data_IF_044868979021
#
_entry.id   IF_044868979021
#
_cell.length_a   1.000
_cell.length_b   1.000
_cell.length_c   1.000
_cell.angle_alpha   90.00
_cell.angle_beta   90.00
_cell.angle_gamma   90.00
#
_symmetry.space_group_name_H-M   'P 1'
#
loop_
_entity.id
_entity.type
_entity.pdbx_description
1 polymer ?
#
# COMPACT_ATOMS: atom_id res chain seq x y z
N UNK A 1 24.31 19.72 -1.85
CA UNK A 1 23.34 20.31 -1.02
C UNK A 1 22.19 21.01 -2.05
N UNK A 2 20.91 20.45 -1.81
CA UNK A 2 19.99 21.20 -2.53
C UNK A 2 18.88 21.96 -2.24
N UNK A 3 18.50 23.46 -2.99
CA UNK A 3 17.56 24.27 -2.65
C UNK A 3 16.65 24.08 -3.55
N UNK A 4 15.30 24.50 -2.89
CA UNK A 4 13.95 24.50 -3.78
C UNK A 4 13.11 25.96 -3.15
N UNK A 5 11.68 26.24 -4.10
CA UNK A 5 11.30 26.95 -3.29
C UNK A 5 10.13 26.15 -2.34
N UNK A 6 10.02 24.76 -3.16
CA UNK A 6 9.09 24.09 -2.84
C UNK A 6 9.48 22.67 -2.79
N UNK A 7 9.38 21.92 -2.27
CA UNK A 7 9.55 20.63 -1.37
C UNK A 7 8.40 19.76 -1.66
N UNK A 8 8.45 18.53 -2.53
CA UNK A 8 7.37 17.21 -2.12
C UNK A 8 8.06 16.30 -2.03
N UNK A 9 7.33 16.13 -1.22
CA UNK A 9 7.91 14.55 -0.36
C UNK A 9 7.04 13.21 -1.03
N UNK A 10 7.83 12.19 -1.87
CA UNK A 10 7.12 11.10 -2.37
C UNK A 10 8.08 9.87 -1.96
N UNK A 11 8.71 9.60 -0.84
CA UNK A 11 9.35 8.85 -0.49
C UNK A 11 8.79 7.48 -0.49
N UNK A 12 7.91 7.41 0.27
CA UNK A 12 6.49 6.79 0.85
C UNK A 12 6.60 6.33 2.32
N UNK A 13 7.44 6.65 2.48
CA UNK A 13 8.21 6.55 4.24
C UNK A 13 8.06 8.27 5.02
N UNK A 14 7.83 9.16 4.24
CA UNK A 14 7.83 10.85 4.83
C UNK A 14 9.34 10.88 5.27
N UNK A 15 10.23 10.08 4.53
CA UNK A 15 11.40 10.87 5.03
C UNK A 15 12.25 12.04 5.23
N UNK A 16 11.65 13.03 3.95
CA UNK A 16 12.18 14.28 4.00
C UNK A 16 11.38 15.25 4.93
N UNK A 17 10.19 14.95 4.87
CA UNK A 17 9.47 15.57 6.22
C UNK A 17 9.73 15.10 7.37
N UNK A 18 9.82 14.04 7.75
CA UNK A 18 10.37 13.55 9.07
C UNK A 18 11.51 14.15 9.11
N UNK A 19 12.64 14.19 8.22
CA UNK A 19 13.97 14.96 8.82
C UNK A 19 14.20 16.10 8.72
N UNK A 20 13.12 16.69 8.46
CA UNK A 20 12.97 18.36 8.32
C UNK A 20 11.59 18.78 9.93
N UNK A 21 11.87 17.82 10.04
CA UNK A 21 10.71 18.03 11.94
C UNK A 21 9.64 18.17 11.87
N UNK A 22 8.99 17.35 10.79
CA UNK A 22 7.06 17.29 10.31
C UNK A 22 6.80 15.87 11.47
N UNK A 23 5.49 16.28 12.03
CA UNK A 23 5.36 15.69 13.01
C UNK A 23 4.30 13.99 12.56
N UNK A 24 4.68 13.46 13.17
CA UNK A 24 4.14 12.01 12.56
C UNK A 24 3.64 11.13 13.22
N UNK A 25 2.64 10.36 12.69
CA UNK A 25 2.00 8.71 13.76
C UNK A 25 2.42 7.70 12.59
N UNK A 26 3.21 6.25 13.15
CA UNK A 26 3.30 5.49 12.53
C UNK A 26 3.01 4.16 13.54
N UNK A 27 2.17 3.25 12.80
CA UNK A 27 1.69 2.01 13.42
C UNK A 27 0.63 2.39 13.92
N UNK A 28 -0.32 1.14 15.16
CA UNK A 28 -1.12 1.72 16.00
C UNK A 28 -0.59 1.96 16.98
N UNK A 29 -1.29 2.77 17.86
CA UNK A 29 -0.77 3.58 18.91
C UNK A 29 0.77 4.26 18.73
N UNK A 30 1.34 4.84 17.86
CA UNK A 30 2.93 4.90 17.15
C UNK A 30 3.38 4.07 17.76
N UNK A 31 3.42 2.43 17.84
CA UNK A 31 4.51 1.24 18.00
C UNK A 31 4.72 1.57 16.50
N UNK A 32 6.14 1.61 15.82
CA UNK A 32 6.49 1.51 14.46
C UNK A 32 6.74 -0.19 13.74
N UNK A 33 6.87 -0.94 14.86
CA UNK A 33 6.12 -2.34 14.62
C UNK A 33 5.00 -2.97 14.45
N UNK A 34 3.80 -2.28 14.90
CA UNK A 34 2.50 -2.27 14.58
C UNK A 34 1.40 -1.69 13.24
N UNK A 35 2.92 -2.51 11.82
CA UNK A 35 2.14 -1.39 10.77
C UNK A 35 2.08 -2.74 9.97
N UNK A 36 0.86 -2.23 8.83
CA UNK A 36 0.33 -3.38 8.00
C UNK A 36 1.26 -4.32 7.63
N UNK A 37 1.36 -5.54 7.64
CA UNK A 37 2.09 -6.38 6.86
C UNK A 37 2.55 -6.67 5.61
N UNK A 38 4.02 -6.52 5.52
CA UNK A 38 4.61 -5.92 4.30
C UNK A 38 4.89 -7.62 3.16
N UNK A 39 5.02 -7.56 2.20
CA UNK A 39 5.59 -8.17 0.84
C UNK A 39 6.55 -8.18 0.50
N UNK A 40 7.97 -9.45 0.15
CA UNK A 40 8.38 -9.15 -0.90
C UNK A 40 8.03 -9.83 -2.44
N UNK A 41 7.39 -9.21 -3.08
CA UNK A 41 7.18 -9.89 -4.45
C UNK A 41 8.14 -10.54 -5.20
N UNK A 42 7.53 -11.27 -5.47
CA UNK A 42 8.34 -11.96 -6.82
C UNK A 42 7.44 -12.65 -8.01
N UNK A 43 8.65 -13.26 -9.17
CA UNK A 43 8.24 -13.86 -10.15
C UNK A 43 8.55 -15.34 -10.21
N UNK A 44 7.56 -16.46 -10.58
CA UNK A 44 8.01 -17.69 -11.21
C UNK A 44 7.61 -17.91 -12.82
N UNK A 45 8.60 -18.24 -13.05
CA UNK A 45 9.01 -18.49 -14.42
C UNK A 45 9.18 -19.65 -14.98
N UNK A 46 8.70 -20.71 -16.16
CA UNK A 46 8.36 -22.16 -16.06
C UNK A 46 7.38 -22.75 -16.29
N UNK A 47 6.18 -21.84 -16.02
CA UNK A 47 4.79 -22.08 -15.65
C UNK A 47 4.29 -22.82 -16.11
N UNK A 48 2.84 -23.78 -16.71
CA UNK A 48 2.43 -24.11 -17.54
C UNK A 48 0.95 -23.68 -17.68
N UNK A 49 0.97 -22.86 -18.74
CA UNK A 49 -0.24 -21.55 -18.62
C UNK A 49 -1.36 -22.34 -18.50
N UNK A 50 -1.75 -23.12 -19.31
CA UNK A 50 -2.75 -23.96 -19.28
C UNK A 50 -3.36 -24.40 -17.80
N UNK A 51 -2.77 -25.57 -17.62
CA UNK A 51 -3.07 -25.78 -16.20
C UNK A 51 -2.97 -24.60 -15.22
N UNK A 52 -2.01 -23.76 -15.18
CA UNK A 52 -2.26 -22.79 -14.10
C UNK A 52 -3.47 -21.56 -14.08
N UNK A 53 -3.77 -21.61 -15.88
CA UNK A 53 -5.70 -20.76 -16.15
C UNK A 53 -6.70 -21.50 -15.56
N UNK A 54 -6.78 -22.81 -15.97
CA UNK A 54 -8.07 -23.56 -15.97
C UNK A 54 -7.83 -24.88 -14.85
N UNK A 55 -6.85 -24.52 -14.28
CA UNK A 55 -6.92 -25.57 -12.83
C UNK A 55 -7.10 -25.29 -11.28
N UNK A 56 -6.52 -25.46 -10.52
CA UNK A 56 -6.97 -25.21 -9.07
C UNK A 56 -6.31 -23.76 -9.08
N UNK A 57 -6.80 -22.81 -8.75
CA UNK A 57 -6.98 -21.23 -8.54
C UNK A 57 -5.93 -21.37 -6.98
N UNK A 58 -4.99 -20.55 -6.87
CA UNK A 58 -4.01 -20.34 -6.24
C UNK A 58 -4.55 -19.18 -5.49
N UNK A 59 -5.50 -19.29 -4.34
CA UNK A 59 -6.12 -17.98 -3.45
C UNK A 59 -6.38 -18.88 -2.20
N UNK A 60 -6.52 -18.10 -1.31
CA UNK A 60 -6.67 -18.49 0.38
C UNK A 60 -8.39 -18.73 0.48
N UNK A 61 -9.11 -17.70 -0.59
CA UNK A 61 -10.63 -17.87 -0.86
C UNK A 61 -10.86 -19.34 -1.44
N UNK A 62 -9.95 -20.29 -1.71
CA UNK A 62 -10.50 -21.10 -2.63
C UNK A 62 -9.67 -22.45 -1.08
N UNK A 63 -10.74 -23.16 -1.13
CA UNK A 63 -10.43 -23.97 0.08
C UNK A 63 -9.70 -25.54 -0.12
N UNK A 64 -9.30 -25.64 -2.03
CA UNK A 64 -9.36 -26.38 -2.70
C UNK A 64 -7.29 -26.35 -3.30
N UNK A 65 -7.06 -24.78 -2.76
CA UNK A 65 -6.00 -24.55 -2.81
C UNK A 65 -4.60 -25.12 -1.91
N UNK A 66 -3.16 -25.76 -2.53
CA UNK A 66 -2.39 -25.93 -1.90
C UNK A 66 -2.13 -25.90 -0.41
N UNK A 67 -2.10 -23.98 -0.75
CA UNK A 67 -1.21 -23.27 0.29
C UNK A 67 -2.00 -24.00 1.08
N UNK A 68 -3.16 -24.34 1.59
CA UNK A 68 -3.21 -24.61 3.36
C UNK A 68 -2.50 -25.96 3.38
N UNK A 69 -1.96 -26.69 2.91
CA UNK A 69 -1.09 -28.05 2.75
C UNK A 69 0.31 -27.67 3.31
N UNK A 70 0.92 -26.48 2.50
CA UNK A 70 2.09 -25.81 2.19
C UNK A 70 2.13 -25.09 3.82
N UNK A 71 1.85 -24.36 3.97
CA UNK A 71 1.80 -23.40 5.36
C UNK A 71 1.63 -24.47 6.44
N UNK A 72 1.66 -25.75 6.45
CA UNK A 72 1.87 -26.56 7.88
C UNK A 72 2.45 -27.06 7.52
N UNK A 73 3.62 -27.39 6.42
CA UNK A 73 5.02 -28.30 6.05
C UNK A 73 6.27 -27.41 6.38
N UNK A 74 6.50 -28.32 7.78
CA UNK A 74 7.93 -27.69 8.27
C UNK A 74 9.20 -28.17 7.16
N UNK A 75 9.05 -27.86 6.17
CA UNK A 75 9.83 -27.85 5.17
C UNK A 75 9.83 -26.64 4.50
N UNK A 76 9.27 -25.52 4.91
CA UNK A 76 8.94 -24.52 4.25
C UNK A 76 8.36 -23.25 5.39
N UNK A 77 9.25 -23.31 6.42
CA UNK A 77 9.74 -22.35 7.84
C UNK A 77 9.21 -21.20 7.58
N UNK A 78 9.07 -20.57 6.47
CA UNK A 78 9.17 -18.76 6.29
C UNK A 78 7.65 -18.55 5.49
N UNK A 79 6.95 -20.03 5.03
CA UNK A 79 5.57 -19.80 4.17
C UNK A 79 4.49 -19.87 5.74
N UNK A 80 4.26 -19.11 6.70
CA UNK A 80 3.24 -18.65 7.94
C UNK A 80 1.85 -18.36 7.61
N UNK A 81 1.21 -17.96 6.29
CA UNK A 81 0.21 -17.70 6.24
C UNK A 81 -0.63 -17.98 4.94
N UNK A 82 -1.70 -17.97 4.38
CA UNK A 82 -2.61 -18.53 3.22
C UNK A 82 -2.13 -17.23 2.35
N UNK A 83 -2.01 -15.80 2.77
CA UNK A 83 -1.98 -15.07 1.98
C UNK A 83 -1.12 -15.04 0.53
N UNK A 84 -1.95 -15.23 -0.84
CA UNK A 84 -1.49 -15.89 -1.98
C UNK A 84 -2.22 -15.02 -2.82
N UNK A 85 -1.95 -13.92 -3.77
CA UNK A 85 -2.14 -12.91 -4.05
C UNK A 85 -1.04 -13.36 -5.33
N UNK A 86 -1.42 -13.77 -6.83
CA UNK A 86 -1.03 -14.26 -8.03
C UNK A 86 -1.39 -13.92 -9.07
N UNK A 87 -1.02 -13.81 -10.07
CA UNK A 87 -1.33 -13.27 -11.37
C UNK A 87 -0.57 -13.64 -12.87
N UNK A 88 -1.20 -14.02 -13.75
CA UNK A 88 -0.04 -14.56 -15.05
C UNK A 88 0.42 -13.22 -15.52
N UNK A 89 2.00 -12.84 -15.85
CA UNK A 89 2.02 -11.72 -16.34
C UNK A 89 3.11 -11.41 -17.30
N UNK A 90 2.91 -12.87 -17.90
CA UNK A 90 3.36 -13.27 -19.21
C UNK A 90 3.21 -15.06 -19.58
N UNK A 91 3.99 -15.37 -21.05
CA UNK A 91 3.62 -16.55 -20.88
C UNK A 91 4.61 -17.39 -20.15
N UNK A 92 4.46 -18.58 -19.51
CA UNK A 92 4.85 -19.20 -18.78
C UNK A 92 5.39 -18.39 -17.18
N UNK A 93 4.88 -17.61 -17.33
CA UNK A 93 5.39 -16.50 -15.92
C UNK A 93 4.16 -15.59 -15.07
N UNK A 94 4.24 -15.85 -13.79
CA UNK A 94 3.76 -15.78 -12.61
C UNK A 94 3.59 -14.90 -11.66
N UNK A 95 3.43 -13.69 -11.45
CA UNK A 95 3.91 -12.41 -10.39
C UNK A 95 3.01 -12.79 -9.14
N UNK A 96 3.74 -12.71 -8.00
CA UNK A 96 2.96 -13.12 -6.72
C UNK A 96 3.17 -12.01 -6.00
N UNK A 97 2.41 -11.65 -5.35
CA UNK A 97 2.36 -10.55 -4.29
C UNK A 97 1.66 -11.59 -2.95
N UNK A 98 2.74 -12.54 -2.42
CA UNK A 98 1.96 -13.77 -1.46
C UNK A 98 2.99 -13.88 -0.50
N UNK A 99 2.59 -14.63 0.68
CA UNK A 99 3.63 -14.46 2.56
C UNK A 99 3.31 -13.16 2.26
N UNK A 100 3.28 -12.67 3.90
CA UNK A 100 3.16 -11.51 4.97
C UNK A 100 4.53 -12.40 4.99
N UNK A 101 5.76 -10.78 5.55
CA UNK A 101 6.91 -11.09 6.18
C UNK A 101 5.97 -10.31 7.56
N UNK A 102 6.96 -11.09 8.58
CA UNK A 102 6.49 -10.61 10.12
C UNK A 102 6.62 -9.06 9.93
N UNK A 103 6.04 -8.37 11.14
CA UNK A 103 5.88 -7.00 11.40
C UNK A 103 7.48 -6.69 11.72
N UNK A 104 7.21 -5.36 11.29
CA UNK A 104 8.69 -4.68 11.06
C UNK A 104 8.97 -2.92 11.16
N UNK A 105 9.60 -2.41 11.78
CA UNK A 105 9.90 -1.14 11.33
C UNK A 105 10.51 -0.66 9.74
N UNK A 106 9.87 -0.60 9.04
CA UNK A 106 10.25 -0.23 7.68
C UNK A 106 10.77 1.07 7.70
N UNK A 107 10.99 1.63 8.61
CA UNK A 107 12.16 3.13 8.69
C UNK A 107 13.37 3.05 9.35
N UNK A 108 13.05 1.72 9.94
CA UNK A 108 15.14 1.10 10.06
C UNK A 108 15.84 0.52 9.14
N UNK A 109 16.44 0.91 8.99
CA UNK A 109 17.55 -0.03 7.22
C UNK A 109 18.09 -1.21 7.83
N UNK A 110 17.79 -1.58 8.98
CA UNK A 110 18.44 -2.78 9.83
C UNK A 110 17.80 -4.29 9.48
N UNK A 111 16.28 -3.21 9.77
CA UNK A 111 15.42 -4.38 9.84
C UNK A 111 14.71 -4.16 8.20
N UNK A 112 14.67 -3.19 7.58
CA UNK A 112 14.25 -3.60 6.01
C UNK A 112 15.46 -4.17 5.51
N UNK A 113 16.79 -4.51 5.80
CA UNK A 113 18.07 -5.65 5.10
C UNK A 113 17.54 -6.79 5.60
N UNK A 114 17.09 -7.30 6.79
CA UNK A 114 16.76 -7.98 7.48
C UNK A 114 15.50 -8.88 6.61
N UNK A 115 14.09 -7.91 6.48
CA UNK A 115 13.11 -8.24 5.52
C UNK A 115 13.30 -8.82 3.90
N UNK A 116 14.01 -8.26 3.82
CA UNK A 116 14.80 -8.33 2.22
C UNK A 116 15.56 -9.76 2.28
N UNK A 117 16.25 -10.04 3.43
CA UNK A 117 16.80 -11.28 3.02
C UNK A 117 15.87 -12.26 3.16
N UNK A 118 14.59 -12.50 4.59
CA UNK A 118 13.61 -13.11 4.80
C UNK A 118 12.70 -13.25 3.52
N UNK A 119 12.09 -12.43 2.72
CA UNK A 119 11.50 -12.52 1.64
C UNK A 119 12.00 -13.57 0.41
N UNK A 120 13.39 -13.25 0.44
CA UNK A 120 14.01 -13.73 -0.69
C UNK A 120 14.18 -15.44 -0.46
N UNK A 121 14.30 -15.88 1.14
CA UNK A 121 14.04 -16.39 1.56
C UNK A 121 13.19 -17.66 1.12
N UNK A 122 11.69 -16.54 1.28
CA UNK A 122 10.27 -17.12 0.74
C UNK A 122 10.07 -17.09 -0.26
N UNK A 123 10.34 -16.53 -1.12
CA UNK A 123 10.34 -16.85 -2.49
C UNK A 123 10.22 -17.92 -2.88
N UNK A 124 11.77 -18.60 -2.67
CA UNK A 124 12.21 -19.60 -3.14
C UNK A 124 11.63 -21.15 -2.27
N UNK A 125 11.29 -20.75 -1.21
CA UNK A 125 10.43 -21.91 -0.20
C UNK A 125 9.16 -21.85 -1.23
N UNK A 126 8.08 -20.38 -1.75
CA UNK A 126 7.23 -20.85 -2.42
C UNK A 126 7.44 -21.51 -3.62
N UNK A 127 8.41 -21.59 -4.58
CA UNK A 127 9.06 -21.61 -5.53
C UNK A 127 8.94 -23.63 -5.56
N UNK A 128 9.66 -23.51 -4.73
CA UNK A 128 9.92 -25.19 -4.49
C UNK A 128 8.86 -25.91 -3.73
N UNK A 129 7.76 -25.13 -3.11
CA UNK A 129 6.49 -25.54 -2.76
C UNK A 129 5.43 -25.73 -3.40
N UNK A 130 5.55 -25.15 -4.25
CA UNK A 130 4.66 -25.20 -5.49
C UNK A 130 4.79 -26.05 -6.53
N UNK A 131 6.10 -26.55 -6.87
CA UNK A 131 6.58 -27.67 -7.58
C UNK A 131 5.93 -28.74 -6.64
N UNK A 132 6.16 -29.22 -5.43
CA UNK A 132 5.94 -30.06 -5.13
C UNK A 132 4.57 -30.44 -4.46
N UNK A 133 3.94 -29.45 -4.56
CA UNK A 133 2.76 -29.56 -4.25
C UNK A 133 1.26 -29.04 -5.31
N UNK A 134 2.08 -28.74 -6.53
CA UNK A 134 1.11 -28.38 -7.66
C UNK A 134 2.02 -28.66 -9.21
N UNK A 135 2.35 -29.55 -8.85
CA UNK A 135 3.50 -29.89 -10.24
C UNK A 135 2.80 -29.91 -11.29
N UNK A 136 1.94 -30.07 -11.96
CA UNK A 136 1.46 -30.13 -12.93
C UNK A 136 1.46 -28.74 -13.82
N UNK A 137 1.34 -27.79 -12.74
CA UNK A 137 1.29 -26.34 -13.31
C UNK A 137 2.72 -25.97 -12.85
N UNK A 138 3.17 -26.09 -12.08
CA UNK A 138 4.84 -25.66 -11.40
C UNK A 138 5.87 -26.98 -11.73
N UNK A 139 5.89 -28.13 -12.06
CA UNK A 139 6.84 -29.44 -11.55
C UNK A 139 8.10 -28.47 -12.97
N UNK A 140 8.35 -27.59 -13.73
CA UNK A 140 9.42 -27.00 -14.27
C UNK A 140 9.38 -25.80 -13.80
N UNK A 141 8.97 -25.36 -12.59
CA UNK A 141 8.98 -23.82 -12.06
C UNK A 141 10.37 -23.37 -11.97
N UNK A 142 10.93 -22.15 -11.85
CA UNK A 142 11.61 -21.85 -11.14
C UNK A 142 12.11 -19.92 -11.03
N UNK A 143 12.02 -19.80 -9.51
CA UNK A 143 12.29 -18.18 -9.56
C UNK A 143 12.78 -17.71 -10.40
N UNK A 144 12.47 -16.57 -11.30
CA UNK A 144 12.50 -15.56 -12.24
C UNK A 144 13.26 -14.55 -11.28
N UNK A 145 12.39 -13.96 -10.85
CA UNK A 145 12.88 -12.66 -10.23
C UNK A 145 12.47 -12.55 -8.71
N UNK A 146 12.89 -11.49 -7.83
CA UNK A 146 12.32 -11.04 -6.64
C UNK A 146 12.23 -9.47 -7.08
N UNK A 147 11.17 -9.03 -6.39
CA UNK A 147 11.17 -7.31 -6.83
C UNK A 147 12.40 -6.72 -6.23
N UNK A 148 12.63 -5.35 -6.65
CA UNK A 148 13.89 -4.18 -6.35
C UNK A 148 13.31 -3.94 -5.24
N UNK A 149 12.28 -3.41 -4.96
CA UNK A 149 11.84 -2.62 -3.60
C UNK A 149 10.68 -3.76 -2.88
N UNK A 150 10.92 -3.15 -1.98
CA UNK A 150 10.10 -3.88 -0.78
C UNK A 150 8.35 -3.46 -0.55
N UNK A 151 7.63 -4.47 -0.58
CA UNK A 151 5.87 -3.94 -0.84
C UNK A 151 5.64 -3.25 0.66
N UNK A 152 6.22 -2.18 1.08
CA UNK A 152 5.86 -1.91 2.52
C UNK A 152 4.31 -0.94 2.53
N UNK A 153 3.72 -1.48 2.97
CA UNK A 153 2.08 -1.28 2.80
C UNK A 153 1.76 0.23 3.87
N UNK A 154 2.80 0.40 5.21
CA UNK A 154 2.53 1.32 5.98
C UNK A 154 3.88 1.59 6.75
N UNK A 155 3.99 3.12 6.99
CA UNK A 155 5.16 3.45 7.69
C UNK A 155 4.82 4.91 8.23
N UNK A 156 4.97 6.14 8.61
CA UNK A 156 5.16 7.14 8.67
C UNK A 156 3.51 7.81 7.89
N UNK A 157 2.54 8.54 9.29
CA UNK A 157 1.85 9.14 8.08
C UNK A 157 1.79 10.66 8.40
N UNK A 158 1.95 11.86 7.58
CA UNK A 158 2.48 13.08 7.97
C UNK A 158 0.97 13.66 8.70
N UNK A 159 1.33 14.90 9.54
CA UNK A 159 0.38 15.18 10.12
C UNK A 159 0.10 16.65 9.41
N UNK A 160 -0.96 16.50 8.54
CA UNK A 160 -1.49 18.09 7.57
C UNK A 160 -2.33 18.57 8.34
N UNK A 161 -3.15 19.46 7.64
CA UNK A 161 -3.94 20.44 7.70
C UNK A 161 -5.64 19.42 8.31
N UNK A 162 -5.65 18.41 7.28
CA UNK A 162 -6.31 17.40 7.55
C UNK A 162 -6.51 16.57 7.54
N UNK A 163 -7.22 15.21 8.74
CA UNK A 163 -6.84 13.55 8.62
C UNK A 163 -7.80 13.15 8.10
N UNK A 164 -7.82 12.54 6.95
CA UNK A 164 -8.69 11.55 6.22
C UNK A 164 -9.32 10.38 7.32
N UNK A 165 -10.41 10.30 7.71
CA UNK A 165 -10.75 9.19 8.08
C UNK A 165 -11.97 8.23 7.16
N UNK A 166 -11.80 7.01 8.37
CA UNK A 166 -12.44 5.83 7.82
C UNK A 166 -14.00 6.62 7.34
N UNK A 167 -14.98 7.63 8.58
CA UNK A 167 -16.03 8.14 8.39
C UNK A 167 -16.09 9.04 7.21
N UNK A 168 -15.47 9.46 6.41
CA UNK A 168 -14.73 10.06 5.09
C UNK A 168 -15.33 8.97 4.23
N UNK A 169 -14.50 7.88 4.22
CA UNK A 169 -14.70 6.52 3.41
C UNK A 169 -16.22 5.97 3.50
N UNK A 170 -16.97 6.07 4.43
CA UNK A 170 -18.14 5.28 4.80
C UNK A 170 -19.55 6.33 4.78
N UNK A 171 -18.94 7.60 4.70
CA UNK A 171 -20.25 8.80 4.21
C UNK A 171 -20.11 8.80 2.95
N UNK A 172 -18.65 8.46 2.15
CA UNK A 172 -18.62 9.10 0.43
C UNK A 172 -18.55 10.40 0.27
N UNK A 173 -17.64 11.07 1.01
CA UNK A 173 -17.04 12.46 1.71
C UNK A 173 -17.10 13.51 0.35
N UNK A 174 -17.36 14.59 0.29
CA UNK A 174 -16.67 14.99 -0.60
C UNK A 174 -15.87 16.45 0.02
N UNK A 175 -15.02 17.42 -0.82
CA UNK A 175 -14.30 18.13 0.01
C UNK A 175 -14.77 19.57 -1.23
N UNK A 176 -14.30 20.51 -0.64
CA UNK A 176 -14.85 21.74 -1.66
C UNK A 176 -12.84 22.12 -2.26
N UNK A 177 -12.02 21.42 -1.50
CA UNK A 177 -10.69 21.12 -1.95
C UNK A 177 -9.83 20.19 -2.40
N UNK A 178 -10.97 18.68 -3.03
CA UNK A 178 -10.84 17.35 -3.53
C UNK A 178 -10.07 17.54 -4.34
N UNK A 179 -8.81 16.66 -4.23
CA UNK A 179 -7.72 16.71 -5.61
C UNK A 179 -7.77 15.45 -6.41
N UNK A 180 -8.61 14.52 -5.86
CA UNK A 180 -8.45 13.06 -6.12
C UNK A 180 -9.91 12.32 -5.55
N UNK A 181 -10.55 11.31 -6.51
CA UNK A 181 -11.33 10.13 -5.78
C UNK A 181 -11.13 9.25 -5.57
N UNK A 182 -11.43 8.17 -4.98
CA UNK A 182 -11.16 7.20 -4.22
C UNK A 182 -12.52 6.08 -4.11
N UNK A 183 -12.67 4.74 -4.85
CA UNK A 183 -13.07 3.90 -4.61
C UNK A 183 -13.05 1.77 -4.63
N UNK A 184 -11.26 2.13 -4.23
CA UNK A 184 -10.93 1.37 -3.45
C UNK A 184 -11.58 0.50 -2.30
N UNK A 185 -11.47 -0.45 -1.76
CA UNK A 185 -11.68 -1.17 -0.36
C UNK A 185 -11.15 -0.90 0.60
N UNK A 186 -11.24 -0.78 1.68
CA UNK A 186 -10.58 -0.90 2.89
C UNK A 186 -9.47 -2.15 3.26
N UNK A 187 -8.62 -2.23 2.55
CA UNK A 187 -7.37 -3.29 2.20
C UNK A 187 -6.84 -3.33 3.48
N UNK A 188 -6.72 -3.44 4.89
CA UNK A 188 -6.03 -3.67 6.03
C UNK A 188 -5.35 -4.84 6.24
N UNK A 189 -3.49 -5.18 6.12
CA UNK A 189 -3.39 -6.39 6.59
C UNK A 189 -2.88 -6.39 7.83
N UNK A 190 -3.68 -6.90 8.66
CA UNK A 190 -3.71 -7.05 10.06
C UNK A 190 -2.52 -7.75 10.34
N UNK A 191 -2.18 -6.90 11.84
CA UNK A 191 -1.03 -7.86 12.32
C UNK A 191 -1.86 -9.30 13.42
N UNK A 192 -0.92 -10.39 13.74
CA UNK A 192 -1.49 -11.36 14.96
C UNK A 192 -2.17 -10.81 15.96
N UNK A 193 -1.08 -9.72 16.60
CA UNK A 193 -1.69 -8.73 18.08
C UNK A 193 -3.04 -7.81 17.19
N UNK A 194 -3.17 -7.18 16.11
CA UNK A 194 -4.54 -6.90 16.37
C UNK A 194 -5.74 -7.90 16.11
N UNK A 195 -5.31 -9.07 15.06
CA UNK A 195 -6.60 -9.93 15.11
C UNK A 195 -6.51 -10.41 16.37
N UNK A 196 -5.77 -10.39 17.83
CA UNK A 196 -6.20 -11.02 18.49
C UNK A 196 -7.01 -9.83 19.88
N UNK A 197 -6.36 -8.76 19.44
CA UNK A 197 -7.07 -7.73 19.97
C UNK A 197 -8.75 -7.35 19.30
N UNK A 198 -8.96 -7.81 18.36
CA UNK A 198 -9.87 -7.89 17.65
C UNK A 198 -11.18 -9.02 18.22
N UNK A 199 -10.86 -10.36 18.10
CA UNK A 199 -11.18 -11.27 18.76
C UNK A 199 -11.38 -11.09 20.17
N UNK A 200 -10.92 -10.47 20.90
CA UNK A 200 -10.94 -10.21 22.53
C UNK A 200 -12.21 -9.26 22.60
N UNK A 201 -12.48 -8.22 21.65
CA UNK A 201 -13.39 -7.58 21.71
C UNK A 201 -14.61 -7.89 20.84
N UNK A 202 -14.40 -9.65 20.18
CA UNK A 202 -15.82 -9.44 19.89
C UNK A 202 -15.96 -9.25 18.03
N UNK A 203 -14.93 -8.93 17.63
CA UNK A 203 -15.06 -8.29 16.77
C UNK A 203 -14.93 -8.93 14.98
N UNK A 204 -15.69 -9.19 14.14
CA UNK A 204 -14.93 -10.29 13.11
C UNK A 204 -13.64 -9.48 12.13
N UNK A 205 -13.08 -10.73 11.86
CA UNK A 205 -12.20 -9.92 10.56
C UNK A 205 -12.29 -9.31 9.94
N UNK A 206 -13.17 -9.59 9.33
CA UNK A 206 -13.78 -8.60 7.96
C UNK A 206 -15.41 -7.90 8.01
N UNK A 207 -15.26 -7.61 9.65
CA UNK A 207 -16.29 -6.54 10.11
C UNK A 207 -16.77 -5.34 9.29
N UNK A 208 -15.39 -4.82 8.48
CA UNK A 208 -15.21 -3.37 8.07
C UNK A 208 -15.02 -3.17 6.59
N UNK A 209 -15.16 -4.02 5.86
CA UNK A 209 -15.15 -4.34 4.30
C UNK A 209 -15.99 -3.80 3.38
N UNK A 210 -16.45 -2.75 3.91
CA UNK A 210 -17.90 -2.12 3.27
C UNK A 210 -17.09 -1.72 1.75
N UNK A 211 -17.60 -2.27 0.47
CA UNK A 211 -17.29 -1.69 -0.86
C UNK A 211 -18.14 -0.72 -1.26
N UNK A 212 -17.17 -0.09 -2.42
CA UNK A 212 -18.13 1.02 -2.97
C UNK A 212 -19.38 0.33 -3.88
N UNK A 213 -20.43 0.96 -4.72
CA UNK A 213 -21.21 0.46 -5.44
C UNK A 213 -21.06 0.92 -6.76
N UNK A 214 -21.53 0.80 -7.92
CA UNK A 214 -20.92 1.24 -9.30
C UNK A 214 -21.40 2.43 -9.11
N UNK A 215 -20.27 3.68 -9.24
CA UNK A 215 -20.18 5.09 -8.98
C UNK A 215 -20.17 5.50 -8.17
N UNK A 216 -19.87 4.56 -6.81
CA UNK A 216 -19.51 5.53 -5.25
C UNK A 216 -18.31 5.69 -5.44
N UNK A 217 -17.61 7.08 -4.43
CA UNK A 217 -15.99 7.23 -4.39
C UNK A 217 -16.35 8.00 -2.99
N UNK A 218 -15.68 7.80 -2.53
CA UNK A 218 -14.72 9.54 -1.77
C UNK A 218 -13.91 10.79 -1.93
N UNK A 219 -14.17 11.62 -2.19
CA UNK A 219 -12.93 12.39 -2.18
C UNK A 219 -11.78 12.30 -1.44
N UNK A 220 -10.41 12.84 -2.14
CA UNK A 220 -9.04 13.19 -1.00
C UNK A 220 -8.66 14.46 -1.37
N UNK A 221 -9.05 14.97 0.12
CA UNK A 221 -8.48 16.73 -0.11
C UNK A 221 -7.27 16.88 0.21
N UNK A 222 -7.20 18.14 -0.63
CA UNK A 222 -5.95 18.52 -0.93
C UNK A 222 -4.73 18.84 0.70
N UNK A 223 -5.34 19.67 1.56
CA UNK A 223 -5.19 19.70 2.86
C UNK A 223 -5.05 18.24 3.53
N UNK A 224 -5.09 17.31 3.27
CA UNK A 224 -4.08 16.09 3.57
C UNK A 224 -2.71 15.70 3.00
N UNK A 225 -2.52 16.72 1.87
CA UNK A 225 -0.80 16.61 1.74
C UNK A 225 0.14 18.14 2.02
N UNK A 226 -0.66 18.91 2.75
CA UNK A 226 -0.43 20.02 3.98
C UNK A 226 0.82 19.84 4.95
N UNK A 227 1.96 19.60 5.57
CA UNK A 227 2.44 19.12 6.64
C UNK A 227 2.16 20.67 7.41
N UNK A 228 1.83 20.20 8.48
CA UNK A 228 1.46 21.80 9.80
C UNK A 228 2.84 22.30 10.03
N UNK A 229 3.00 23.81 9.72
CA UNK A 229 4.00 24.60 10.43
C UNK A 229 4.93 24.43 9.16
N UNK A 230 4.57 23.34 7.81
CA UNK A 230 5.90 23.93 6.65
C UNK A 230 5.02 24.85 5.66
N UNK A 231 5.03 26.09 4.68
CA UNK A 231 5.14 26.83 4.46
C UNK A 231 5.56 26.43 2.68
N UNK A 232 6.55 25.75 2.55
CA UNK A 232 6.95 25.28 1.27
C UNK A 232 7.00 23.48 1.33
N UNK A 233 6.60 22.86 2.30
CA UNK A 233 6.53 21.44 1.82
C UNK A 233 5.20 20.75 1.80
N UNK A 234 5.23 19.81 0.96
CA UNK A 234 4.11 18.81 0.56
C UNK A 234 4.66 17.50 0.29
N UNK A 235 3.75 16.67 0.95
CA UNK A 235 3.55 15.43 0.97
C UNK A 235 2.86 14.63 0.18
N UNK A 236 2.89 13.24 -0.37
CA UNK A 236 1.84 12.73 -1.26
C UNK A 236 2.56 11.00 -1.07
N UNK A 237 1.47 10.17 -1.60
CA UNK A 237 1.63 9.20 -1.78
C UNK A 237 0.89 7.85 -0.38
N UNK A 238 1.89 6.54 0.04
CA UNK A 238 0.83 6.54 1.59
C UNK A 238 1.03 6.85 2.77
N UNK A 239 1.89 7.98 2.47
CA UNK A 239 1.97 8.86 3.61
C UNK A 239 1.65 10.35 4.08
N UNK A 240 0.57 10.24 3.13
CA UNK A 240 -0.52 11.47 3.53
C UNK A 240 -1.23 11.18 4.94
N UNK A 241 -1.98 12.23 5.58
CA UNK A 241 -2.79 12.04 6.55
C UNK A 241 -3.66 11.67 6.36
N UNK A 242 -3.86 10.33 7.13
CA UNK A 242 -4.97 9.59 7.44
C UNK A 242 -5.19 8.80 8.27
N UNK A 243 -6.20 8.36 9.05
CA UNK A 243 -6.46 7.18 9.71
C UNK A 243 -5.58 5.89 9.71
N UNK A 244 -5.42 4.65 10.06
CA UNK A 244 -5.02 3.77 9.91
C UNK A 244 -5.83 2.84 8.90
N UNK A 245 -7.08 3.11 9.09
CA UNK A 245 -8.01 2.14 8.39
C UNK A 245 -8.22 2.49 6.89
N UNK A 246 -8.50 3.73 6.57
CA UNK A 246 -8.36 4.31 5.09
C UNK A 246 -6.80 4.29 4.69
N UNK A 247 -6.42 4.23 5.72
CA UNK A 247 -4.72 3.78 4.31
C UNK A 247 -4.77 2.39 4.01
N UNK A 248 -5.51 1.87 4.04
CA UNK A 248 -5.50 0.66 3.74
C UNK A 248 -6.17 0.65 2.11
N UNK A 249 -7.01 2.03 1.83
CA UNK A 249 -7.74 2.00 0.70
C UNK A 249 -6.60 3.21 -0.07
N UNK A 250 -6.25 3.86 0.75
CA UNK A 250 -5.73 5.78 0.01
C UNK A 250 -4.06 5.03 -0.27
N UNK A 251 -3.19 4.04 0.33
CA UNK A 251 -2.02 4.07 0.17
C UNK A 251 -1.80 2.93 -1.27
N UNK A 252 -2.74 3.08 -2.31
CA UNK A 252 -2.75 1.81 -3.84
C UNK A 252 -1.83 2.84 -4.87
N UNK A 253 -1.85 2.40 -5.42
CA UNK A 253 -1.04 2.80 -6.60
C UNK A 253 -1.74 4.21 -7.21
N UNK A 254 -2.95 4.04 -7.67
CA UNK A 254 -3.70 4.57 -8.17
C UNK A 254 -3.92 6.02 -7.72
N UNK A 255 -4.39 5.76 -6.14
CA UNK A 255 -4.37 6.84 -5.38
C UNK A 255 -2.83 8.16 -4.98
N UNK A 256 -1.84 7.23 -4.87
CA UNK A 256 -0.41 7.57 -4.60
C UNK A 256 -0.31 8.40 -6.44
N UNK A 257 -0.44 7.48 -7.46
CA UNK A 257 -0.68 8.74 -8.54
C UNK A 257 -1.27 10.37 -8.54
N UNK A 258 -2.32 10.14 -8.54
CA UNK A 258 -3.08 11.17 -8.14
C UNK A 258 -2.88 12.47 -7.13
N UNK A 259 -2.30 11.59 -5.64
CA UNK A 259 -2.03 12.72 -4.87
C UNK A 259 -0.55 13.28 -5.03
N UNK A 260 0.21 12.23 -6.05
CA UNK A 260 1.67 12.61 -6.19
C UNK A 260 1.57 13.90 -7.31
N UNK A 261 0.70 13.70 -8.53
CA UNK A 261 -0.09 14.61 -9.91
C UNK A 261 -0.47 16.13 -9.17
N UNK A 262 -1.24 15.86 -8.31
CA UNK A 262 -1.61 17.19 -7.34
C UNK A 262 -0.92 18.05 -6.49
N UNK A 263 -0.09 17.38 -5.65
CA UNK A 263 1.14 17.72 -4.86
C UNK A 263 2.38 18.38 -5.92
N UNK A 264 2.66 17.81 -7.50
CA UNK A 264 4.08 18.54 -7.88
C UNK A 264 2.77 19.74 -8.85
N UNK A 265 1.85 19.49 -9.17
CA UNK A 265 1.07 20.40 -9.53
C UNK A 265 0.85 21.70 -8.57
N UNK A 266 0.18 21.37 -7.61
CA UNK A 266 0.39 22.30 -6.92
C UNK A 266 1.72 23.31 -6.38
N UNK A 267 2.53 22.39 -6.02
CA UNK A 267 4.23 22.59 -5.80
C UNK A 267 4.69 23.65 -6.80
N UNK A 268 4.17 23.47 -8.39
CA UNK A 268 4.71 24.37 -9.12
C UNK A 268 4.30 25.43 -9.49
N UNK A 269 2.76 25.80 -8.69
CA UNK A 269 2.13 27.44 -8.84
C UNK A 269 2.24 28.27 -7.55
N UNK A 270 2.17 27.12 -6.33
CA UNK A 270 3.12 27.77 -5.28
C UNK A 270 4.81 28.61 -5.59
N UNK A 271 5.26 27.76 -6.31
CA UNK A 271 6.58 28.01 -6.89
C UNK A 271 6.92 29.36 -7.59
N UNK A 272 6.11 29.34 -8.54
CA UNK A 272 6.00 30.27 -9.69
C UNK A 272 5.36 31.84 -8.92
N UNK A 273 4.66 31.80 -8.06
CA UNK A 273 3.68 32.71 -7.65
C UNK A 273 3.79 33.36 -6.38
N UNK A 274 5.36 31.89 -5.60
CA UNK A 274 5.99 32.52 -3.77
C UNK A 274 5.09 32.67 -3.18
N UNK A 275 4.06 31.74 -3.28
CA UNK A 275 3.00 31.36 -2.00
C UNK A 275 3.43 30.49 -1.32
N UNK A 276 2.82 30.32 -0.16
CA UNK A 276 2.72 29.06 0.92
C UNK A 276 2.24 28.37 0.17
N UNK A 277 2.25 26.98 0.51
CA UNK A 277 1.59 25.31 0.32
C UNK A 277 0.00 25.78 0.97
N UNK A 278 -0.03 26.49 1.88
CA UNK A 278 -0.95 26.46 2.38
C UNK A 278 -2.02 27.52 1.91
N UNK A 279 -1.62 28.54 0.90
CA UNK A 279 -2.06 29.83 0.49
C UNK A 279 -2.80 29.42 -0.90
N UNK A 280 -2.60 28.12 -1.46
CA UNK A 280 -2.89 27.97 -2.94
C UNK A 280 -4.70 28.07 -3.24
N UNK A 281 -4.88 28.55 -4.31
CA UNK A 281 -6.41 28.52 -4.65
C UNK A 281 -6.57 27.35 -5.09
N UNK A 282 -7.13 26.47 -4.08
CA UNK A 282 -7.36 24.72 -4.80
C UNK A 282 -8.79 24.51 -5.83
N UNK A 283 -9.65 26.22 -6.18
CA UNK A 283 -10.20 26.54 -7.13
C UNK A 283 -9.46 26.41 -8.65
N UNK A 284 -8.26 26.88 -8.25
CA UNK A 284 -7.33 26.74 -9.34
C UNK A 284 -7.18 25.37 -9.87
N UNK A 285 -6.37 25.03 -8.50
CA UNK A 285 -5.30 23.67 -9.10
C UNK A 285 -6.61 22.48 -9.52
N UNK A 286 -7.72 22.75 -8.80
CA UNK A 286 -9.20 21.76 -9.29
C UNK A 286 -9.20 21.93 -11.17
N UNK A 287 -9.67 23.39 -11.56
CA UNK A 287 -9.52 23.14 -12.59
C UNK A 287 -8.24 22.84 -13.67
N UNK A 288 -7.01 23.16 -12.96
CA UNK A 288 -6.11 22.45 -14.13
C UNK A 288 -6.03 20.96 -13.73
N UNK A 289 -6.09 20.03 -13.08
CA UNK A 289 -5.99 19.05 -12.44
C UNK A 289 -7.45 18.08 -13.35
N UNK A 290 -8.67 18.59 -13.38
CA UNK A 290 -9.67 18.93 -14.92
C UNK A 290 -9.12 18.74 -15.57
N UNK A 291 -8.14 19.78 -16.54
CA UNK A 291 -7.83 19.61 -17.58
C UNK A 291 -7.04 18.42 -18.07
N UNK A 292 -6.07 18.30 -16.90
CA UNK A 292 -5.67 17.02 -17.40
C UNK A 292 -5.74 15.75 -17.25
N UNK A 293 -7.45 15.48 -17.04
CA UNK A 293 -8.22 14.18 -17.35
C UNK A 293 -8.83 13.55 -15.52
N UNK A 294 -8.17 14.62 -14.57
CA UNK A 294 -8.47 14.00 -13.33
C UNK A 294 -9.99 13.92 -12.87
N UNK A 295 -10.55 13.07 -12.70
CA UNK A 295 -11.97 12.88 -12.16
C UNK A 295 -12.26 13.50 -10.59
N UNK A 296 -12.80 14.55 -10.64
CA UNK A 296 -13.12 15.41 -9.16
C UNK A 296 -14.64 15.82 -9.27
N UNK A 297 -14.64 15.64 -8.19
CA UNK A 297 -16.59 16.49 -8.43
C UNK A 297 -16.59 17.86 -7.99
#
# INVERSE_FOLDING_TARGET
>A
AYRAKVWVDCTGDGDLAAFAGAKFGQGEDNDPTEVQMSTHCFEIGGVNDEVYTHGIRLHNANPASPIFKIEKDDRYPHITDPHFCNNKIGNGAVGFNAGHLPPFDPTDPKALSKAYILGRKKAREVTQALRDYYPEAFGNSFLLATAPLMGIRESRRIVCDYRLTATDYMTRATFKDEISRNCYYLDVHKTAKEKERMKAKGLEENSFCARFGKGESHGIPYRCLTPEGFSNLLVAGRMIDCDRRILGSVRVMPNCFTTGEAAGLAAAICAKNMISVHDIDTGELREKLRGYGAYIK
#
